data_IF_211259777669
#
_entry.id   IF_211259777669
#
_cell.length_a   1.000
_cell.length_b   1.000
_cell.length_c   1.000
_cell.angle_alpha   90.00
_cell.angle_beta   90.00
_cell.angle_gamma   90.00
#
_symmetry.space_group_name_H-M   'P 1'
#
loop_
_entity.id
_entity.type
_entity.pdbx_description
1 polymer ?
#
# COMPACT_ATOMS: atom_id res chain seq x y z
N UNK A 1 6.98 -4.19 8.23
CA UNK A 1 6.30 -6.06 7.51
C UNK A 1 7.38 -5.61 6.14
N UNK A 2 8.47 -7.13 6.05
CA UNK A 2 9.25 -7.22 5.38
C UNK A 2 8.28 -8.15 4.26
N UNK A 3 9.20 -8.57 2.69
CA UNK A 3 8.17 -9.61 1.89
C UNK A 3 8.73 -9.36 0.51
N UNK A 4 8.36 -9.91 -0.33
CA UNK A 4 8.83 -10.16 -1.95
C UNK A 4 7.64 -9.28 -2.33
N UNK A 5 7.70 -8.60 -3.64
CA UNK A 5 6.98 -8.09 -4.38
C UNK A 5 6.65 -9.37 -5.36
N UNK A 6 4.78 -9.47 -5.45
CA UNK A 6 4.93 -10.72 -5.96
C UNK A 6 3.14 -9.58 -7.15
N UNK A 7 3.32 -10.80 -8.29
CA UNK A 7 1.89 -10.37 -9.20
C UNK A 7 0.58 -10.47 -7.90
N UNK A 8 -0.39 -9.27 -8.11
CA UNK A 8 -1.32 -9.59 -7.44
C UNK A 8 -2.59 -9.11 -8.40
N UNK A 9 -4.07 -8.84 -8.04
CA UNK A 9 -4.70 -8.38 -8.66
C UNK A 9 -4.49 -6.79 -9.27
N UNK A 10 -4.31 -6.81 -9.87
CA UNK A 10 -3.63 -5.73 -11.18
C UNK A 10 -4.55 -4.16 -11.18
N UNK A 11 -5.80 -4.49 -10.11
CA UNK A 11 -6.70 -3.10 -10.75
C UNK A 11 -6.14 -1.60 -10.34
N UNK A 12 -5.10 -1.74 -9.19
CA UNK A 12 -4.86 -0.25 -9.21
C UNK A 12 -4.11 0.08 -9.94
N UNK A 13 -3.39 -0.68 -11.11
CA UNK A 13 -2.60 -0.22 -12.05
C UNK A 13 -3.27 0.29 -13.23
N UNK A 14 -4.51 -0.56 -13.31
CA UNK A 14 -5.66 -0.56 -14.25
C UNK A 14 -6.00 1.46 -13.67
N UNK A 15 -6.45 1.25 -12.65
CA UNK A 15 -6.94 2.74 -12.90
C UNK A 15 -5.87 3.48 -12.75
N UNK A 16 -4.73 3.58 -12.77
CA UNK A 16 -3.56 4.94 -12.50
C UNK A 16 -2.66 4.95 -11.25
N UNK A 17 -3.22 4.02 -10.75
CA UNK A 17 -2.71 3.61 -9.05
C UNK A 17 -1.91 2.08 -8.71
N UNK A 18 -0.45 2.57 -9.60
CA UNK A 18 0.08 1.00 -9.79
C UNK A 18 0.64 0.85 -8.16
N UNK A 19 0.53 -0.56 -7.62
CA UNK A 19 0.48 -0.91 -6.32
C UNK A 19 1.79 -2.30 -6.53
N UNK A 20 2.38 -2.37 -5.34
CA UNK A 20 3.23 -3.57 -5.56
C UNK A 20 2.55 -4.08 -4.33
N UNK A 21 2.57 -5.47 -4.37
CA UNK A 21 1.55 -6.52 -3.89
C UNK A 21 3.14 -7.39 -3.17
N UNK A 22 3.05 -6.99 -2.14
CA UNK A 22 4.13 -7.34 -0.83
C UNK A 22 3.07 -9.11 -0.60
N UNK A 23 4.31 -10.07 -0.85
CA UNK A 23 3.98 -11.14 -0.45
C UNK A 23 4.93 -11.08 1.09
N UNK A 24 4.10 -11.56 2.45
CA UNK A 24 4.86 -11.71 3.26
C UNK A 24 5.22 -12.78 4.01
N UNK A 25 6.19 -12.82 4.73
CA UNK A 25 6.76 -14.30 5.32
C UNK A 25 5.61 -15.03 6.55
N UNK A 26 5.61 -16.35 6.51
CA UNK A 26 4.60 -17.05 7.51
C UNK A 26 4.86 -15.89 8.76
N UNK A 27 3.59 -15.90 10.03
CA UNK A 27 3.50 -15.39 10.86
C UNK A 27 3.92 -13.63 11.08
N UNK A 28 3.95 -12.84 10.03
CA UNK A 28 4.26 -11.58 9.87
C UNK A 28 3.49 -10.57 10.87
N UNK A 29 3.51 -10.03 11.65
CA UNK A 29 2.30 -9.15 12.39
C UNK A 29 1.84 -8.21 11.09
N UNK A 30 1.11 -8.03 11.09
CA UNK A 30 0.57 -6.94 10.19
C UNK A 30 -0.39 -6.23 10.73
N UNK A 31 -0.84 -5.20 10.77
CA UNK A 31 -1.50 -4.20 11.35
C UNK A 31 -3.31 -4.40 10.37
N UNK A 32 -3.67 -3.79 11.42
CA UNK A 32 -5.34 -3.85 10.97
C UNK A 32 -6.06 -4.17 9.22
N UNK A 33 -7.04 -4.16 9.12
CA UNK A 33 -7.25 -4.23 7.81
C UNK A 33 -7.57 -2.33 7.53
N UNK A 34 -7.19 -1.55 6.34
CA UNK A 34 -7.06 -0.27 6.60
C UNK A 34 -6.29 0.71 5.25
N UNK A 35 -6.29 1.59 5.21
CA UNK A 35 -4.87 2.40 4.75
C UNK A 35 -4.27 3.55 5.55
N UNK A 36 -3.39 3.19 4.92
CA UNK A 36 -1.98 4.04 5.76
C UNK A 36 -1.18 4.82 5.04
N UNK A 37 -0.78 5.97 6.01
CA UNK A 37 0.04 6.45 5.31
C UNK A 37 1.95 6.54 5.46
N UNK A 38 3.18 5.60 4.64
CA UNK A 38 4.36 5.25 5.25
C UNK A 38 5.54 5.14 4.54
N UNK A 39 5.63 4.29 4.21
CA UNK A 39 7.18 4.34 3.59
C UNK A 39 7.69 2.95 2.88
N UNK A 40 7.83 2.54 1.73
CA UNK A 40 7.97 1.57 1.12
C UNK A 40 9.46 1.59 0.92
N UNK A 41 10.58 0.53 1.36
CA UNK A 41 11.73 0.71 1.30
C UNK A 41 12.17 -0.56 0.43
N UNK A 42 13.09 -0.06 -0.36
CA UNK A 42 13.94 -1.10 -1.52
C UNK A 42 14.98 -0.80 -2.25
N UNK A 43 16.56 -1.24 -2.29
CA UNK A 43 17.41 -0.86 -2.92
C UNK A 43 17.86 0.59 -2.30
N UNK A 44 17.89 0.42 -0.64
CA UNK A 44 18.74 1.49 -0.23
C UNK A 44 17.88 2.66 -0.41
N UNK A 45 16.63 2.96 -0.48
CA UNK A 45 15.61 4.16 -0.53
C UNK A 45 14.01 3.84 -0.16
N UNK A 46 14.27 4.80 0.87
CA UNK A 46 12.78 5.07 1.49
C UNK A 46 12.20 5.97 0.49
N UNK A 47 10.75 5.20 -0.09
CA UNK A 47 9.62 6.38 -0.82
C UNK A 47 8.47 6.47 0.21
N UNK A 48 8.15 7.63 0.09
CA UNK A 48 6.51 7.52 0.65
C UNK A 48 5.39 7.32 0.07
N UNK A 49 4.67 6.78 0.81
CA UNK A 49 3.57 5.41 0.15
C UNK A 49 2.09 5.70 0.84
N UNK A 50 1.33 5.15 0.10
CA UNK A 50 0.01 4.71 0.56
C UNK A 50 -0.11 3.30 0.77
N UNK A 51 -0.54 2.82 1.75
CA UNK A 51 -0.53 1.31 1.78
C UNK A 51 -1.91 0.72 2.56
N UNK A 52 -2.25 -0.47 1.76
CA UNK A 52 -3.51 -0.70 1.79
C UNK A 52 -3.18 -2.35 2.44
N UNK A 53 -4.09 -2.26 3.22
CA UNK A 53 -3.95 -3.98 4.14
C UNK A 53 -5.55 -4.44 4.08
N UNK A 54 -5.74 -5.66 3.49
CA UNK A 54 -6.72 -6.11 3.27
C UNK A 54 -6.64 -7.58 3.62
N UNK A 55 -8.44 -8.08 3.32
CA UNK A 55 -8.41 -9.58 4.28
C UNK A 55 -9.05 -10.04 2.58
N UNK A 56 -8.31 -10.79 2.08
CA UNK A 56 -9.17 -11.96 0.69
C UNK A 56 -9.63 -13.23 0.93
N UNK A 57 -10.93 -13.83 1.46
CA UNK A 57 -11.40 -15.09 1.63
C UNK A 57 -10.60 -16.28 0.86
N UNK A 58 -9.75 -16.91 1.36
CA UNK A 58 -9.26 -18.08 0.39
C UNK A 58 -10.08 -19.32 1.09
N UNK A 59 -10.03 -20.66 -0.10
CA UNK A 59 -10.60 -21.82 0.63
C UNK A 59 -10.64 -22.43 2.04
N UNK A 60 -9.43 -22.10 2.71
CA UNK A 60 -8.67 -22.40 3.66
C UNK A 60 -8.98 -21.74 5.04
N UNK A 61 -9.29 -20.56 4.58
CA UNK A 61 -9.59 -19.63 5.44
C UNK A 61 -9.54 -18.26 4.98
N UNK A 62 -8.55 -17.19 5.56
CA UNK A 62 -8.05 -16.01 5.17
C UNK A 62 -6.78 -15.52 4.65
N UNK A 63 -6.70 -14.49 3.93
CA UNK A 63 -4.90 -14.06 3.42
C UNK A 63 -5.12 -12.99 3.81
N UNK A 64 -4.41 -11.96 4.56
CA UNK A 64 -4.40 -11.01 4.68
C UNK A 64 -3.33 -10.42 3.32
N UNK A 65 -3.55 -9.54 2.61
CA UNK A 65 -2.85 -8.60 1.77
C UNK A 65 -2.18 -7.36 2.21
N UNK A 66 -0.93 -7.16 1.45
CA UNK A 66 -0.26 -5.83 1.65
C UNK A 66 -0.18 -5.33 0.35
N UNK A 67 -0.91 -4.03 0.23
CA UNK A 67 -0.17 -3.45 -1.48
C UNK A 67 0.17 -1.92 -1.02
N UNK A 68 1.43 -1.54 -1.53
CA UNK A 68 1.56 0.11 -1.64
C UNK A 68 2.07 0.59 -2.55
N UNK A 69 1.43 1.71 -2.96
CA UNK A 69 1.36 2.89 -3.52
C UNK A 69 2.47 3.77 -3.62
N UNK A 70 3.92 3.64 -4.51
CA UNK A 70 4.78 4.50 -4.15
C UNK A 70 4.59 6.17 -5.07
N UNK A 71 3.93 6.82 -3.58
CA UNK A 71 3.51 8.62 -3.91
C UNK A 71 5.00 9.04 -5.08
N UNK A 72 3.89 9.84 -6.21
CA UNK A 72 4.84 10.77 -6.78
C UNK A 72 6.06 9.71 -7.56
N UNK A 73 6.19 8.53 -7.65
CA UNK A 73 6.92 7.71 -8.63
C UNK A 73 6.06 7.04 -9.39
N UNK A 74 6.93 6.67 -10.76
CA UNK A 74 6.23 6.38 -11.50
C UNK A 74 7.37 5.68 -12.72
N UNK A 75 6.59 4.44 -13.36
CA UNK A 75 7.53 3.52 -14.12
C UNK A 75 8.42 2.04 -13.33
N UNK A 76 8.00 2.32 -12.04
CA UNK A 76 8.50 1.49 -11.26
C UNK A 76 8.76 -0.11 -11.53
N UNK A 77 9.64 -0.96 -11.46
CA UNK A 77 9.23 -2.53 -11.49
C UNK A 77 9.81 -2.87 -10.38
N UNK A 78 9.22 -3.14 -9.52
CA UNK A 78 9.68 -3.85 -8.06
C UNK A 78 9.33 -5.21 -8.27
N UNK A 79 8.32 -6.05 -8.92
CA UNK A 79 8.05 -7.14 -9.12
C UNK A 79 9.37 -8.09 -8.59
N UNK A 80 9.39 -9.23 -8.06
CA UNK A 80 10.44 -9.84 -7.51
C UNK A 80 11.18 -9.48 -6.73
N UNK A 81 11.39 -8.01 -6.08
CA UNK A 81 12.12 -7.58 -5.06
C UNK A 81 12.32 -7.76 -3.70
N UNK A 82 12.75 -7.41 -3.34
CA UNK A 82 12.54 -7.84 -1.44
C UNK A 82 12.57 -6.31 -1.04
N UNK A 83 11.35 -6.01 -0.08
CA UNK A 83 11.17 -4.99 0.45
C UNK A 83 10.62 -4.79 1.63
N UNK A 84 10.57 -3.73 2.38
CA UNK A 84 10.09 -3.34 3.68
C UNK A 84 9.22 -2.60 3.77
N UNK A 85 7.98 -2.45 4.32
CA UNK A 85 7.00 -1.35 4.50
C UNK A 85 6.79 -0.92 5.71
N UNK A 86 7.35 0.14 6.08
CA UNK A 86 6.70 1.02 7.06
C UNK A 86 5.48 2.01 7.37
N UNK A 87 4.95 1.57 8.49
CA UNK A 87 3.50 2.06 8.71
C UNK A 87 3.99 2.87 9.65
N UNK A 88 3.14 4.51 9.26
CA UNK A 88 3.79 5.70 9.94
C UNK A 88 2.01 5.91 10.74
N UNK A 89 1.11 5.87 9.74
CA UNK A 89 -0.11 6.49 10.48
C UNK A 89 -1.51 5.87 9.73
N UNK A 90 -2.34 5.74 10.57
CA UNK A 90 -3.14 5.17 9.96
C UNK A 90 -4.65 5.91 9.10
N UNK A 91 -5.22 5.71 7.72
CA UNK A 91 -5.71 7.05 7.83
C UNK A 91 -6.98 6.63 7.12
N UNK A 92 -7.63 5.34 6.94
CA UNK A 92 -9.23 4.55 7.10
C UNK A 92 -8.98 3.53 7.37
N UNK A 93 -10.56 2.85 7.52
CA UNK A 93 -10.52 1.67 7.44
C UNK A 93 -11.29 1.04 5.95
N UNK A 94 -10.95 -0.25 5.55
CA UNK A 94 -11.05 -0.30 4.31
C UNK A 94 -12.82 -0.16 4.10
N UNK A 95 -13.33 0.06 2.95
CA UNK A 95 -14.66 0.88 2.36
C UNK A 95 -14.70 -0.23 1.30
N UNK A 96 -16.38 -0.62 1.04
CA UNK A 96 -16.95 -0.87 -0.76
C UNK A 96 -17.22 0.24 -1.57
N UNK A 97 -17.38 0.34 -2.55
CA UNK A 97 -17.65 0.97 -3.20
C UNK A 97 -18.77 1.01 -4.28
N UNK A 98 -19.74 1.55 -4.44
CA UNK A 98 -20.66 1.19 -5.61
C UNK A 98 -20.20 1.14 -7.48
N UNK A 99 -19.37 2.44 -7.58
CA UNK A 99 -18.95 2.82 -8.72
C UNK A 99 -17.34 2.76 -8.40
N UNK A 100 -16.62 2.54 -9.92
CA UNK A 100 -15.45 2.98 -10.29
C UNK A 100 -14.95 4.60 -9.99
N UNK A 101 -15.79 5.04 -10.16
CA UNK A 101 -15.79 6.71 -10.17
C UNK A 101 -15.60 6.99 -8.27
N UNK A 102 -16.41 6.28 -7.75
CA UNK A 102 -16.05 6.90 -6.03
C UNK A 102 -15.36 6.11 -6.02
N UNK A 103 -14.54 4.64 -6.39
CA UNK A 103 -13.27 4.45 -5.94
C UNK A 103 -12.01 5.26 -6.14
N UNK A 104 -12.32 5.42 -7.32
CA UNK A 104 -10.94 6.48 -7.98
C UNK A 104 -10.83 7.79 -7.04
N UNK A 105 -11.96 8.55 -6.68
CA UNK A 105 -11.78 9.93 -6.19
C UNK A 105 -11.33 9.38 -4.58
N UNK A 106 -11.78 8.43 -3.89
CA UNK A 106 -11.00 8.09 -2.75
C UNK A 106 -9.76 7.65 -2.67
N UNK A 107 -9.63 6.89 -3.64
CA UNK A 107 -7.90 6.62 -3.99
C UNK A 107 -7.26 7.88 -3.77
N UNK A 108 -8.07 9.30 -5.04
CA UNK A 108 -6.70 10.23 -4.82
C UNK A 108 -6.83 11.32 -3.75
N UNK A 109 -7.82 10.96 -2.58
CA UNK A 109 -8.07 11.35 -1.45
C UNK A 109 -7.03 10.54 -0.33
N UNK A 110 -6.86 9.72 -0.13
CA UNK A 110 -6.15 8.84 0.13
C UNK A 110 -4.09 8.97 -0.26
N UNK A 111 -3.78 9.62 -1.31
CA UNK A 111 -3.29 9.76 -1.66
C UNK A 111 -2.71 10.73 -1.09
N UNK A 112 -3.15 12.01 -0.91
CA UNK A 112 -3.17 13.47 -0.62
C UNK A 112 -2.65 13.58 0.51
N UNK A 113 -3.80 12.35 1.70
CA UNK A 113 -4.00 12.65 2.79
C UNK A 113 -2.49 11.98 3.09
N UNK A 114 -2.03 10.94 2.86
CA UNK A 114 -0.93 10.28 3.05
C UNK A 114 0.19 11.30 3.05
N UNK A 115 0.38 11.93 1.59
CA UNK A 115 1.26 13.28 1.47
C UNK A 115 1.13 13.83 2.55
N UNK A 116 0.19 14.37 2.70
CA UNK A 116 0.06 15.43 4.25
C UNK A 116 0.73 14.83 5.42
N UNK A 117 0.24 13.46 5.95
CA UNK A 117 0.95 13.05 7.33
C UNK A 117 2.13 12.78 7.23
N UNK A 118 2.64 12.62 5.86
CA UNK A 118 4.32 12.47 5.78
C UNK A 118 5.49 13.38 5.77
N UNK A 119 4.72 14.41 5.43
CA UNK A 119 5.26 15.77 5.01
C UNK A 119 5.25 16.33 7.05
N UNK A 120 4.02 16.61 7.50
CA UNK A 120 4.15 16.94 9.04
C UNK A 120 5.17 16.09 9.81
N UNK A 121 5.21 14.72 9.52
CA UNK A 121 6.33 13.92 10.58
C UNK A 121 7.33 13.91 9.77
N UNK A 122 8.00 14.31 8.71
CA UNK A 122 9.34 14.61 8.17
C UNK A 122 9.95 15.91 8.51
N UNK A 123 11.19 15.83 9.46
CA UNK A 123 11.81 16.96 10.09
C UNK A 123 11.95 18.13 8.64
N UNK A 124 11.54 18.95 8.55
CA UNK A 124 12.02 20.01 8.34
C UNK A 124 13.45 20.18 8.39
N UNK A 125 14.29 20.16 6.79
CA UNK A 125 15.96 20.41 6.82
C UNK A 125 16.64 19.36 5.87
#
# INVERSE_FOLDING_TARGET
VEGVVVRGAQRGRELGFPTANVETLPHTAIPADGVYAGWLHTQGEAMPAAISVGTNPQFDGTERTVEAYAIDRVGLDLYGLHVAVDFLSFVRGQAKFDTLDALLVQMAEDVKRCRELIAAATPAG
#
